data_IF_000729015564
#
_entry.id   IF_000729015564
#
_cell.length_a   1.000
_cell.length_b   1.000
_cell.length_c   1.000
_cell.angle_alpha   90.00
_cell.angle_beta   90.00
_cell.angle_gamma   90.00
#
_symmetry.space_group_name_H-M   'P 1'
#
loop_
_entity.id
_entity.type
_entity.pdbx_description
1 polymer ?
#
# COMPACT_ATOMS: atom_id res chain seq x y z
N UNK A 1 33.73 -3.15 47.91
CA UNK A 1 32.98 -2.11 48.28
C UNK A 1 31.70 -3.04 49.19
N UNK A 2 31.53 -2.59 50.49
CA UNK A 2 30.56 -3.20 50.58
C UNK A 2 28.91 -3.08 50.99
N UNK A 3 28.56 -1.98 50.14
CA UNK A 3 27.29 -1.35 49.50
C UNK A 3 26.94 -1.76 48.12
N UNK A 4 27.66 -1.97 47.32
CA UNK A 4 27.34 -2.24 46.14
C UNK A 4 27.28 -4.12 45.60
N UNK A 5 26.26 -3.51 45.16
CA UNK A 5 26.27 -5.34 44.54
C UNK A 5 26.92 -5.28 43.26
N UNK A 6 27.78 -6.41 43.03
CA UNK A 6 28.26 -7.01 41.97
C UNK A 6 27.44 -7.83 40.69
N UNK A 7 26.93 -7.15 39.79
CA UNK A 7 26.25 -7.51 38.96
C UNK A 7 26.78 -8.85 37.96
N UNK A 8 27.96 -7.85 37.32
CA UNK A 8 28.60 -8.68 36.32
C UNK A 8 29.73 -8.53 36.36
N UNK A 9 31.15 -9.48 36.15
CA UNK A 9 32.17 -9.12 36.13
C UNK A 9 32.85 -10.03 34.82
N UNK A 10 34.12 -8.96 34.18
CA UNK A 10 34.55 -9.70 33.06
C UNK A 10 36.10 -9.15 32.63
N UNK A 11 36.86 -10.02 31.78
CA UNK A 11 38.22 -9.77 31.33
C UNK A 11 38.06 -9.61 29.82
N UNK A 12 38.98 -8.61 28.94
CA UNK A 12 39.28 -8.78 27.57
C UNK A 12 40.30 -10.18 27.28
N UNK A 13 39.71 -10.51 26.02
CA UNK A 13 40.14 -11.77 25.69
C UNK A 13 41.28 -11.53 24.61
N UNK A 14 41.60 -9.82 24.76
CA UNK A 14 42.48 -9.52 23.86
C UNK A 14 44.06 -9.80 24.45
N UNK A 15 44.72 -10.64 24.30
CA UNK A 15 45.74 -10.79 25.00
C UNK A 15 46.42 -9.38 25.36
N UNK A 16 46.86 -8.60 24.62
CA UNK A 16 47.73 -7.22 25.35
C UNK A 16 46.62 -6.32 26.18
N UNK A 17 45.12 -6.72 26.52
CA UNK A 17 44.42 -6.01 27.16
C UNK A 17 44.74 -7.05 28.71
N UNK A 18 44.66 -8.13 28.36
CA UNK A 18 44.60 -9.16 29.24
C UNK A 18 46.19 -9.25 29.84
N UNK A 19 47.28 -9.02 29.08
CA UNK A 19 48.43 -8.62 29.89
C UNK A 19 48.22 -7.74 31.01
N UNK A 20 47.50 -6.47 30.89
CA UNK A 20 47.63 -4.60 31.32
C UNK A 20 46.57 -5.24 32.31
N UNK A 21 46.13 -6.42 33.17
CA UNK A 21 45.53 -6.50 34.00
C UNK A 21 43.91 -6.03 33.72
N UNK A 22 43.44 -5.67 33.28
CA UNK A 22 42.31 -4.97 32.29
C UNK A 22 41.05 -5.95 32.91
N UNK A 23 40.38 -5.11 33.76
CA UNK A 23 39.38 -5.57 34.28
C UNK A 23 37.73 -4.89 34.19
N UNK A 24 36.57 -5.51 33.56
CA UNK A 24 35.08 -4.82 33.91
C UNK A 24 34.15 -5.16 34.79
N UNK A 25 33.75 -4.12 35.53
CA UNK A 25 32.70 -4.38 36.25
C UNK A 25 31.39 -3.57 35.64
N UNK A 26 30.61 -4.83 36.21
CA UNK A 26 29.11 -4.18 36.27
C UNK A 26 28.37 -4.07 37.91
N UNK A 27 28.35 -3.20 38.47
CA UNK A 27 27.34 -2.80 39.51
C UNK A 27 26.18 -2.50 39.75
N UNK A 28 25.45 -2.72 40.50
CA UNK A 28 23.83 -2.41 40.47
C UNK A 28 23.91 -0.57 40.49
N UNK A 29 24.98 0.28 40.75
CA UNK A 29 25.33 1.69 40.73
C UNK A 29 26.40 2.17 39.66
N UNK A 30 26.85 1.34 38.65
CA UNK A 30 28.10 1.71 37.79
C UNK A 30 28.93 0.80 36.61
N UNK A 31 29.29 1.04 35.93
CA UNK A 31 30.37 0.27 35.26
C UNK A 31 31.16 0.91 35.28
N UNK A 32 32.24 -0.10 35.41
CA UNK A 32 33.89 0.40 35.73
C UNK A 32 35.06 -0.43 34.68
N UNK A 33 35.68 -0.09 34.32
CA UNK A 33 37.11 -0.28 33.95
C UNK A 33 38.32 0.00 34.82
N UNK A 34 38.49 -0.90 34.91
CA UNK A 34 39.74 -0.77 35.60
C UNK A 34 41.05 -1.54 34.93
N UNK A 35 42.23 -0.88 35.20
CA UNK A 35 43.57 -1.57 34.12
C UNK A 35 44.53 -0.47 34.73
N UNK A 36 45.41 -1.32 35.21
CA UNK A 36 46.87 -1.37 36.33
C UNK A 36 46.04 -0.24 37.60
N UNK A 37 46.81 1.33 37.45
CA UNK A 37 46.36 2.04 38.64
C UNK A 37 44.96 3.27 38.07
N UNK A 38 44.39 3.20 36.67
CA UNK A 38 43.57 3.69 35.98
C UNK A 38 42.14 3.03 36.46
N UNK A 39 41.30 3.72 36.59
CA UNK A 39 39.65 3.58 36.56
C UNK A 39 38.97 4.65 36.09
N UNK A 40 38.27 3.98 34.72
CA UNK A 40 37.01 4.54 33.91
C UNK A 40 35.78 4.28 34.41
N UNK A 41 34.85 5.02 35.10
CA UNK A 41 33.37 5.05 35.60
C UNK A 41 32.79 5.61 35.18
N UNK A 42 31.48 4.98 34.80
CA UNK A 42 30.22 5.66 34.57
C UNK A 42 28.87 5.13 35.52
N UNK A 43 28.45 5.99 36.16
CA UNK A 43 27.11 5.59 36.97
C UNK A 43 26.12 5.33 36.04
N UNK A 44 25.31 4.51 36.50
CA UNK A 44 24.55 3.55 35.32
C UNK A 44 23.76 4.44 35.02
N UNK A 45 22.60 5.61 35.63
CA UNK A 45 21.83 6.44 35.43
C UNK A 45 22.84 7.38 34.18
N UNK A 46 23.71 7.76 33.53
CA UNK A 46 24.16 8.45 33.10
C UNK A 46 24.79 7.82 31.82
N UNK A 47 24.50 6.88 31.66
CA UNK A 47 24.76 5.97 30.56
C UNK A 47 23.96 6.34 29.88
N UNK A 48 24.54 6.70 28.50
CA UNK A 48 23.62 6.88 27.27
C UNK A 48 23.66 5.94 25.99
N UNK A 49 24.03 6.77 24.97
CA UNK A 49 24.43 5.67 24.00
C UNK A 49 25.09 4.96 23.82
N UNK A 50 25.20 3.75 23.31
CA UNK A 50 25.83 2.68 23.57
C UNK A 50 26.34 1.88 22.23
N UNK A 51 27.50 2.32 21.52
CA UNK A 51 27.64 1.39 20.58
C UNK A 51 28.50 0.46 20.52
N UNK A 52 28.32 -0.74 19.59
CA UNK A 52 29.15 -1.95 19.11
C UNK A 52 29.56 -1.89 18.56
N UNK A 53 30.78 -2.39 18.40
CA UNK A 53 31.73 -2.60 16.95
C UNK A 53 32.70 -3.49 17.02
N UNK A 54 33.05 -4.20 15.49
CA UNK A 54 33.07 -5.61 15.44
C UNK A 54 34.51 -5.59 14.66
N UNK A 55 35.54 -5.86 14.71
CA UNK A 55 36.92 -5.65 13.76
C UNK A 55 36.72 -7.14 12.91
N UNK A 56 37.46 -7.67 11.89
CA UNK A 56 37.87 -8.89 11.49
C UNK A 56 38.23 -9.83 12.84
N UNK A 57 39.40 -9.38 13.35
CA UNK A 57 39.38 -10.48 14.41
C UNK A 57 38.69 -10.43 15.48
N UNK A 58 38.24 -9.84 16.29
CA UNK A 58 36.75 -9.71 16.85
C UNK A 58 34.85 -11.08 16.50
N UNK A 59 35.11 -10.82 15.03
CA UNK A 59 34.14 -11.76 14.39
C UNK A 59 34.79 -13.29 14.93
N UNK A 60 36.19 -13.33 14.49
CA UNK A 60 36.79 -14.73 14.51
C UNK A 60 36.83 -15.48 15.86
N UNK A 61 37.38 -14.45 16.96
CA UNK A 61 36.98 -14.46 18.27
C UNK A 61 35.59 -14.59 19.15
N UNK A 62 34.59 -14.33 18.01
CA UNK A 62 33.00 -14.07 19.16
C UNK A 62 33.17 -13.25 19.95
N UNK A 63 33.78 -11.77 20.09
CA UNK A 63 34.01 -10.93 20.56
C UNK A 63 33.27 -9.41 19.85
N UNK A 64 33.41 -8.86 20.65
CA UNK A 64 33.11 -7.36 20.38
C UNK A 64 33.76 -5.95 20.98
N UNK A 65 33.85 -4.89 20.30
CA UNK A 65 34.23 -3.66 21.81
C UNK A 65 32.77 -2.76 21.69
N UNK A 66 32.39 -2.13 22.78
CA UNK A 66 31.54 -1.72 23.45
C UNK A 66 31.93 -0.68 24.01
N UNK A 67 31.49 0.73 23.05
CA UNK A 67 31.90 1.97 23.47
C UNK A 67 30.33 2.50 24.42
N UNK A 68 30.33 3.20 25.73
CA UNK A 68 29.38 3.49 26.35
C UNK A 68 29.47 5.00 26.45
N UNK A 69 28.80 5.67 26.00
CA UNK A 69 28.65 6.88 26.19
C UNK A 69 28.50 7.63 27.35
N UNK A 70 28.65 8.43 27.51
CA UNK A 70 27.97 9.57 29.09
C UNK A 70 26.66 10.30 28.24
N UNK A 71 25.67 10.24 29.10
CA UNK A 71 24.99 11.34 28.71
C UNK A 71 24.79 12.41 29.03
N UNK A 72 26.05 13.26 30.38
CA UNK A 72 26.72 15.00 30.16
C UNK A 72 27.36 14.71 29.76
N UNK A 73 27.52 15.73 28.44
CA UNK A 73 28.36 16.49 27.78
C UNK A 73 29.84 16.49 27.96
N UNK A 74 30.81 15.89 27.25
CA UNK A 74 32.24 16.43 28.07
C UNK A 74 32.51 15.32 29.03
N UNK A 75 31.72 14.21 29.14
CA UNK A 75 32.49 12.63 30.32
C UNK A 75 32.87 12.29 29.18
N UNK A 76 33.95 11.40 29.04
CA UNK A 76 34.78 10.62 28.75
C UNK A 76 34.35 9.14 28.45
N UNK A 77 33.83 8.38 27.20
CA UNK A 77 33.23 7.13 27.07
C UNK A 77 33.89 6.18 27.74
N UNK A 78 33.15 5.00 28.13
CA UNK A 78 33.60 3.90 28.94
C UNK A 78 33.97 2.96 27.70
N UNK A 79 34.94 2.37 27.53
CA UNK A 79 35.36 1.69 26.46
C UNK A 79 35.61 0.30 27.08
N UNK A 80 34.94 -0.95 26.48
CA UNK A 80 34.87 -2.31 26.74
C UNK A 80 35.72 -3.16 25.68
N UNK A 81 36.66 -3.92 25.49
CA UNK A 81 36.85 -4.50 24.33
C UNK A 81 36.72 -5.97 24.91
N UNK A 82 36.91 -6.79 23.75
CA UNK A 82 37.19 -7.83 23.36
C UNK A 82 36.39 -8.73 24.28
N UNK A 83 34.84 -8.30 24.26
CA UNK A 83 33.57 -8.62 25.48
C UNK A 83 33.20 -9.95 24.78
N UNK A 84 32.82 -11.31 25.13
CA UNK A 84 32.14 -11.85 24.69
C UNK A 84 30.30 -11.74 24.88
N UNK A 85 29.11 -12.05 23.84
CA UNK A 85 28.19 -11.65 23.95
C UNK A 85 28.21 -10.47 24.44
N UNK A 86 28.83 -9.35 23.64
CA UNK A 86 28.53 -7.54 23.54
C UNK A 86 27.01 -7.32 23.29
N UNK A 87 26.50 -8.11 22.53
CA UNK A 87 25.36 -7.62 22.08
C UNK A 87 24.04 -7.81 23.62
N UNK A 88 24.38 -8.83 24.13
CA UNK A 88 23.63 -9.25 24.94
C UNK A 88 23.79 -7.89 26.62
N UNK A 89 25.54 -7.71 26.51
CA UNK A 89 25.77 -6.74 27.65
C UNK A 89 25.23 -5.38 27.12
N UNK A 90 25.43 -5.19 25.46
CA UNK A 90 25.02 -3.91 25.38
C UNK A 90 23.57 -3.52 26.15
N UNK A 91 22.51 -4.46 25.28
CA UNK A 91 20.94 -4.54 25.49
C UNK A 91 20.88 -4.57 27.32
N UNK A 92 21.32 -5.24 27.93
CA UNK A 92 21.21 -5.32 29.28
C UNK A 92 21.92 -3.58 30.34
N UNK A 93 23.18 -3.21 29.59
CA UNK A 93 23.06 -2.33 29.97
C UNK A 93 22.46 -0.99 29.79
N UNK A 94 21.75 -0.73 28.39
CA UNK A 94 20.62 0.17 28.14
C UNK A 94 19.43 -0.39 28.52
N UNK A 95 19.28 -1.54 28.96
CA UNK A 95 17.93 -1.82 29.97
C UNK A 95 18.26 -1.37 31.44
N UNK A 96 18.94 -1.71 31.99
CA UNK A 96 19.68 -0.91 33.13
C UNK A 96 19.88 0.40 33.14
N UNK A 97 19.79 1.36 32.27
CA UNK A 97 20.12 2.77 31.92
C UNK A 97 19.02 3.46 31.85
N UNK A 98 18.01 2.68 31.05
CA UNK A 98 16.66 3.74 30.45
C UNK A 98 15.25 3.20 31.53
N UNK A 99 14.99 2.30 32.05
CA UNK A 99 14.26 1.58 32.63
C UNK A 99 14.41 1.41 34.10
N UNK A 100 14.05 2.23 35.60
CA UNK A 100 13.87 2.20 36.88
C UNK A 100 13.21 0.60 37.10
N UNK A 101 12.36 0.06 36.82
CA UNK A 101 11.87 -1.35 37.12
C UNK A 101 12.87 -1.92 36.40
N UNK A 102 13.01 -2.14 35.43
CA UNK A 102 14.46 -2.53 35.07
C UNK A 102 15.28 -3.12 35.72
N UNK A 103 15.65 -1.68 36.76
CA UNK A 103 16.63 -2.00 37.86
C UNK A 103 16.39 -2.56 38.91
N UNK A 104 15.06 -2.42 39.15
CA UNK A 104 14.31 -3.41 40.14
C UNK A 104 14.61 -4.18 40.25
N UNK A 105 14.42 -4.88 38.94
CA UNK A 105 13.55 -6.24 38.75
C UNK A 105 15.12 -7.26 38.36
N UNK A 106 16.16 -6.14 37.93
CA UNK A 106 17.83 -7.43 37.60
C UNK A 106 18.74 -6.73 38.46
N UNK A 107 18.41 -6.35 39.64
CA UNK A 107 19.65 -6.26 40.43
C UNK A 107 19.86 -7.83 41.07
N UNK A 108 19.49 -8.79 40.55
CA UNK A 108 19.90 -10.07 41.17
C UNK A 108 21.02 -10.64 40.00
N UNK A 109 21.55 -10.87 40.62
CA UNK A 109 22.81 -11.75 39.81
C UNK A 109 22.52 -12.37 39.37
N UNK A 110 21.56 -13.69 39.19
CA UNK A 110 21.34 -14.74 38.26
C UNK A 110 20.27 -14.35 37.33
N UNK A 111 19.23 -13.45 37.71
CA UNK A 111 18.70 -12.56 36.20
C UNK A 111 19.68 -12.34 35.42
N UNK A 112 20.78 -11.12 35.78
CA UNK A 112 21.70 -10.51 34.88
C UNK A 112 22.84 -12.03 34.16
N UNK A 113 22.80 -13.28 35.11
CA UNK A 113 23.78 -14.31 34.13
C UNK A 113 22.59 -14.90 32.96
N UNK A 114 21.54 -14.91 33.15
CA UNK A 114 20.42 -15.55 32.72
C UNK A 114 19.98 -14.45 30.92
N UNK A 115 20.05 -12.89 31.35
CA UNK A 115 20.47 -12.20 30.37
C UNK A 115 21.74 -12.64 29.70
N UNK A 116 22.47 -12.60 30.03
CA UNK A 116 24.18 -12.72 29.20
C UNK A 116 23.99 -13.84 28.40
N UNK A 117 23.25 -15.50 28.83
CA UNK A 117 23.28 -16.40 28.45
C UNK A 117 22.34 -16.53 27.21
N UNK A 118 21.26 -15.45 27.00
CA UNK A 118 20.42 -15.02 26.08
C UNK A 118 20.89 -14.86 24.55
N UNK A 119 21.03 -15.90 23.62
CA UNK A 119 21.91 -15.57 22.22
C UNK A 119 20.79 -15.27 21.35
N UNK A 120 20.30 -14.27 21.17
CA UNK A 120 19.66 -13.34 19.82
C UNK A 120 20.15 -14.39 18.67
N UNK A 121 19.74 -15.51 18.25
CA UNK A 121 19.71 -16.06 16.99
C UNK A 121 19.75 -15.19 16.02
N UNK A 122 20.62 -14.40 15.41
CA UNK A 122 20.46 -13.63 14.27
C UNK A 122 19.63 -14.51 13.36
N UNK A 123 18.81 -14.27 12.74
CA UNK A 123 18.31 -15.06 11.99
C UNK A 123 18.67 -15.05 10.40
N UNK A 124 19.90 -16.07 10.31
CA UNK A 124 20.60 -16.09 9.30
C UNK A 124 19.91 -16.95 8.38
N UNK A 125 18.56 -17.92 8.64
CA UNK A 125 17.46 -18.17 8.30
C UNK A 125 16.52 -17.41 7.46
N UNK A 126 16.19 -15.77 8.24
CA UNK A 126 15.07 -15.07 7.51
C UNK A 126 15.88 -14.71 6.61
N UNK A 127 16.83 -14.28 5.54
CA UNK A 127 16.85 -13.24 4.88
C UNK A 127 16.92 -14.46 3.66
N UNK A 128 16.29 -15.59 3.27
CA UNK A 128 16.42 -16.77 2.65
C UNK A 128 14.50 -16.93 2.69
N UNK A 129 14.19 -16.91 4.20
CA UNK A 129 12.63 -17.05 3.83
C UNK A 129 12.29 -15.57 3.90
N UNK A 130 12.58 -14.29 4.57
CA UNK A 130 11.90 -13.50 4.37
C UNK A 130 12.05 -12.74 2.59
N UNK A 131 13.64 -13.45 1.76
CA UNK A 131 13.63 -13.58 0.14
C UNK A 131 12.69 -14.29 -0.54
N UNK A 132 12.40 -15.34 0.08
CA UNK A 132 11.48 -16.31 -0.48
C UNK A 132 10.10 -15.82 -0.25
N UNK A 133 9.40 -15.76 1.04
CA UNK A 133 8.38 -14.70 1.20
C UNK A 133 8.01 -13.36 0.33
N UNK A 134 9.14 -12.64 -0.05
CA UNK A 134 8.75 -11.53 -0.83
C UNK A 134 8.90 -11.98 -1.80
N UNK A 135 9.93 -13.02 -2.78
CA UNK A 135 9.66 -13.81 -3.87
C UNK A 135 8.29 -14.01 -3.80
N UNK A 136 7.63 -14.99 -2.96
CA UNK A 136 6.49 -16.12 -2.91
C UNK A 136 5.48 -15.08 -3.14
N UNK A 137 5.05 -13.72 -2.18
CA UNK A 137 4.53 -12.36 -2.35
C UNK A 137 4.33 -11.38 -3.38
N UNK A 138 5.79 -11.24 -3.88
CA UNK A 138 6.46 -10.88 -5.39
C UNK A 138 5.51 -11.70 -6.70
N UNK A 139 5.69 -13.03 -6.53
CA UNK A 139 4.91 -13.35 -7.84
C UNK A 139 3.60 -13.67 -7.72
N UNK A 140 2.90 -14.13 -6.62
CA UNK A 140 1.55 -14.05 -6.02
C UNK A 140 0.93 -12.87 -6.34
N UNK A 141 1.67 -11.54 -6.00
CA UNK A 141 1.34 -10.09 -6.87
C UNK A 141 1.06 -10.22 -8.00
N UNK A 142 1.95 -10.66 -8.78
CA UNK A 142 2.58 -11.18 -10.25
C UNK A 142 1.69 -11.61 -10.59
N UNK A 143 1.39 -12.64 -10.35
CA UNK A 143 0.31 -13.76 -10.73
C UNK A 143 -1.09 -13.22 -10.23
N UNK A 144 -1.50 -11.99 -9.52
CA UNK A 144 -2.34 -11.66 -9.23
C UNK A 144 -2.82 -10.19 -10.10
N UNK A 145 -1.68 -9.69 -10.33
CA UNK A 145 -1.52 -8.49 -11.07
C UNK A 145 -1.33 -8.94 -12.83
N UNK A 146 -1.06 -10.32 -13.28
CA UNK A 146 -1.22 -10.50 -14.21
C UNK A 146 -2.44 -11.18 -14.86
N UNK A 147 -2.79 -12.24 -13.34
CA UNK A 147 -4.57 -12.48 -13.71
C UNK A 147 -5.29 -11.33 -13.62
N UNK A 148 -5.06 -10.71 -12.75
CA UNK A 148 -6.23 -9.18 -12.93
C UNK A 148 -5.88 -8.40 -13.74
N UNK A 149 -4.63 -8.38 -14.18
CA UNK A 149 -4.42 -7.31 -16.10
C UNK A 149 -5.22 -9.19 -16.77
N UNK A 150 -6.01 -9.42 -16.44
CA UNK A 150 -7.00 -9.72 -17.48
C UNK A 150 -7.00 -8.42 -18.35
N UNK A 151 -6.39 -8.66 -19.72
CA UNK A 151 -6.64 -7.78 -20.81
C UNK A 151 -8.15 -7.27 -20.78
N UNK A 152 -8.98 -6.55 -20.56
CA UNK A 152 -9.97 -5.99 -20.52
C UNK A 152 -10.68 -6.79 -21.00
N UNK A 153 -10.91 -8.05 -21.41
CA UNK A 153 -11.78 -8.93 -22.39
C UNK A 153 -12.47 -7.60 -23.50
N UNK A 154 -12.14 -8.28 -24.72
CA UNK A 154 -12.32 -6.96 -25.87
C UNK A 154 -13.78 -7.31 -25.58
N UNK A 155 -14.38 -6.20 -26.23
CA UNK A 155 -16.14 -5.69 -26.13
C UNK A 155 -16.66 -7.25 -27.06
N UNK A 156 -17.51 -7.57 -26.64
CA UNK A 156 -18.19 -9.07 -26.78
C UNK A 156 -19.13 -8.78 -27.53
N UNK A 157 -19.68 -7.85 -28.64
CA UNK A 157 -20.91 -7.12 -29.53
C UNK A 157 -21.48 -8.59 -30.08
N UNK A 158 -22.76 -8.81 -29.53
CA UNK A 158 -23.71 -10.09 -30.24
C UNK A 158 -23.10 -9.58 -31.69
N UNK A 159 -23.75 -10.94 -32.58
CA UNK A 159 -23.93 -11.01 -33.57
C UNK A 159 -24.56 -10.05 -34.62
N UNK A 160 -26.01 -10.26 -34.11
CA UNK A 160 -27.15 -9.09 -34.73
C UNK A 160 -26.73 -7.46 -34.10
N UNK A 161 -25.74 -7.20 -33.33
CA UNK A 161 -25.73 -5.85 -33.14
C UNK A 161 -25.89 -4.57 -34.31
N UNK A 162 -26.83 -4.09 -34.42
CA UNK A 162 -27.02 -2.98 -34.75
C UNK A 162 -26.24 -1.93 -35.74
N UNK A 163 -25.04 -2.10 -34.99
CA UNK A 163 -24.32 -1.48 -34.72
C UNK A 163 -22.63 -2.28 -35.37
N UNK A 164 -22.36 -2.94 -34.62
CA UNK A 164 -21.37 -4.05 -34.64
C UNK A 164 -21.89 -5.79 -34.90
N UNK A 165 -22.20 -5.76 -36.05
CA UNK A 165 -22.48 -7.73 -36.61
C UNK A 165 -21.53 -8.26 -36.92
N UNK A 166 -21.81 -9.34 -35.88
CA UNK A 166 -20.30 -10.23 -35.87
C UNK A 166 -19.44 -9.68 -35.05
N UNK A 167 -19.56 -8.30 -34.27
CA UNK A 167 -18.04 -7.90 -33.86
C UNK A 167 -17.38 -6.83 -34.71
N UNK A 168 -17.96 -6.93 -36.00
CA UNK A 168 -17.22 -5.62 -36.99
C UNK A 168 -17.89 -4.59 -36.65
N UNK A 169 -17.68 -3.65 -36.52
CA UNK A 169 -18.18 -1.86 -36.65
C UNK A 169 -19.11 -2.04 -38.07
N UNK A 170 -19.83 -1.58 -38.23
CA UNK A 170 -20.67 -0.79 -39.56
C UNK A 170 -19.74 -0.10 -40.75
N UNK A 171 -20.24 0.30 -41.85
CA UNK A 171 -19.44 1.61 -42.53
C UNK A 171 -20.33 2.76 -41.75
N UNK A 172 -19.16 4.09 -41.76
CA UNK A 172 -19.60 4.99 -41.19
C UNK A 172 -21.37 5.54 -41.61
N UNK A 173 -21.38 5.61 -43.13
CA UNK A 173 -22.45 5.90 -44.05
C UNK A 173 -24.18 5.09 -42.81
N UNK A 174 -23.59 3.40 -43.14
CA UNK A 174 -24.28 2.89 -41.75
C UNK A 174 -25.02 2.88 -40.58
N UNK A 175 -23.70 3.50 -39.91
CA UNK A 175 -24.15 4.19 -38.84
C UNK A 175 -24.93 5.58 -38.77
N UNK A 176 -24.88 6.57 -39.67
CA UNK A 176 -25.11 7.58 -39.49
C UNK A 176 -27.07 7.54 -39.93
N UNK A 177 -26.89 6.50 -41.07
CA UNK A 177 -28.71 6.49 -41.28
C UNK A 177 -29.08 5.54 -40.09
N UNK A 178 -28.79 4.88 -39.62
CA UNK A 178 -29.16 4.08 -38.11
C UNK A 178 -30.07 5.08 -37.67
N UNK A 179 -28.89 5.95 -36.98
CA UNK A 179 -28.69 7.10 -35.87
C UNK A 179 -30.35 8.13 -36.72
N UNK A 180 -30.12 8.40 -37.67
CA UNK A 180 -31.35 9.36 -38.64
C UNK A 180 -32.27 8.69 -38.18
N UNK A 181 -32.41 7.96 -39.35
CA UNK A 181 -33.76 6.91 -38.87
C UNK A 181 -34.49 5.97 -38.07
N UNK A 182 -33.57 5.82 -37.05
CA UNK A 182 -34.20 5.09 -35.79
C UNK A 182 -33.87 5.41 -34.69
N UNK A 183 -32.83 6.09 -34.46
CA UNK A 183 -32.36 6.41 -32.94
C UNK A 183 -33.19 7.91 -32.83
N UNK A 184 -32.95 9.24 -34.16
CA UNK A 184 -33.45 10.44 -33.82
C UNK A 184 -34.83 10.72 -33.75
N UNK A 185 -36.17 9.63 -34.40
CA UNK A 185 -36.73 9.38 -33.94
C UNK A 185 -37.43 9.29 -33.14
N UNK A 186 -37.09 8.53 -32.01
CA UNK A 186 -36.81 8.11 -30.76
C UNK A 186 -36.78 8.89 -29.44
N UNK A 187 -35.27 9.69 -29.68
CA UNK A 187 -34.84 10.35 -29.26
C UNK A 187 -35.84 11.70 -29.41
N UNK A 188 -36.19 12.39 -30.23
CA UNK A 188 -37.19 13.53 -30.10
C UNK A 188 -38.54 13.05 -29.59
N UNK A 189 -38.84 11.95 -29.31
CA UNK A 189 -39.86 11.57 -28.61
C UNK A 189 -39.96 11.37 -27.16
N UNK A 190 -38.85 11.25 -26.67
CA UNK A 190 -38.24 10.74 -25.69
C UNK A 190 -37.47 11.92 -24.87
N UNK A 191 -36.56 13.02 -25.43
CA UNK A 191 -36.02 13.98 -24.87
C UNK A 191 -36.58 15.41 -24.95
N UNK A 192 -37.58 15.23 -26.11
CA UNK A 192 -38.03 16.58 -26.72
C UNK A 192 -38.55 17.23 -25.28
N UNK A 193 -39.13 16.49 -24.29
CA UNK A 193 -39.51 17.31 -23.23
C UNK A 193 -38.55 18.19 -22.15
N UNK A 194 -37.47 17.48 -22.32
CA UNK A 194 -35.76 18.10 -21.29
C UNK A 194 -35.37 19.12 -22.25
N UNK A 195 -35.40 19.31 -23.65
CA UNK A 195 -34.49 20.51 -24.25
C UNK A 195 -35.33 21.18 -24.48
N UNK A 196 -36.71 21.53 -24.15
CA UNK A 196 -37.97 22.28 -24.93
C UNK A 196 -38.25 21.89 -26.23
N UNK A 197 -38.53 21.01 -26.44
CA UNK A 197 -39.44 20.54 -27.79
C UNK A 197 -38.40 19.62 -28.32
N UNK A 198 -38.97 18.42 -29.63
CA UNK A 198 -38.76 17.43 -30.20
C UNK A 198 -37.83 18.17 -31.74
N UNK A 199 -38.35 19.14 -31.73
CA UNK A 199 -37.37 20.16 -32.64
C UNK A 199 -35.98 20.52 -32.51
N UNK A 200 -35.46 20.41 -31.37
CA UNK A 200 -34.63 21.15 -30.27
C UNK A 200 -33.32 19.70 -30.21
N UNK A 201 -34.05 18.50 -30.12
CA UNK A 201 -33.52 17.77 -30.14
C UNK A 201 -32.27 17.21 -31.38
N UNK A 202 -31.55 17.40 -31.11
CA UNK A 202 -30.35 17.39 -32.50
C UNK A 202 -29.15 16.07 -32.26
N UNK A 203 -27.76 15.46 -32.94
CA UNK A 203 -27.44 14.96 -32.62
C UNK A 203 -26.02 15.43 -31.37
N UNK A 204 -26.05 16.67 -31.59
CA UNK A 204 -25.09 17.18 -30.64
C UNK A 204 -25.81 17.42 -29.67
N UNK A 205 -27.35 16.98 -28.74
CA UNK A 205 -27.77 16.77 -27.91
C UNK A 205 -27.48 15.35 -27.52
N UNK A 206 -27.06 14.53 -28.03
CA UNK A 206 -26.86 13.29 -27.55
C UNK A 206 -25.13 13.29 -27.24
N UNK A 207 -24.14 13.81 -28.41
CA UNK A 207 -22.89 14.18 -28.75
C UNK A 207 -22.60 14.94 -28.13
N UNK A 208 -22.39 16.01 -27.85
CA UNK A 208 -21.77 17.04 -27.02
C UNK A 208 -21.74 18.31 -28.92
N UNK A 209 -21.60 19.57 -28.70
CA UNK A 209 -21.15 20.33 -30.02
C UNK A 209 -20.03 20.08 -30.69
N UNK A 210 -20.24 19.96 -31.62
CA UNK A 210 -18.99 19.62 -33.16
C UNK A 210 -19.12 18.35 -32.84
N UNK A 211 -20.06 17.55 -32.70
CA UNK A 211 -20.20 16.20 -33.01
C UNK A 211 -19.79 15.25 -33.86
N UNK A 212 -20.20 15.99 -35.05
CA UNK A 212 -19.65 15.83 -36.84
C UNK A 212 -18.24 16.04 -36.99
N UNK A 213 -17.53 17.06 -36.09
CA UNK A 213 -15.85 17.10 -36.39
C UNK A 213 -15.17 16.48 -35.04
N UNK A 214 -15.53 15.60 -34.49
CA UNK A 214 -15.16 14.57 -33.51
C UNK A 214 -15.81 13.32 -33.96
N UNK A 215 -16.55 13.19 -34.85
CA UNK A 215 -16.68 11.59 -35.89
C UNK A 215 -17.84 10.95 -34.87
N UNK A 216 -18.64 11.95 -34.01
CA UNK A 216 -19.88 11.60 -33.31
C UNK A 216 -19.17 10.77 -31.77
N UNK A 217 -17.64 11.21 -31.80
CA UNK A 217 -17.58 10.24 -30.21
C UNK A 217 -17.99 11.85 -29.36
N UNK A 218 -17.98 11.08 -28.34
CA UNK A 218 -18.34 11.69 -27.24
C UNK A 218 -17.02 12.40 -26.37
N UNK A 219 -17.21 12.81 -25.63
CA UNK A 219 -16.24 13.21 -25.19
C UNK A 219 -15.88 12.21 -23.73
N UNK A 220 -14.70 11.77 -23.98
CA UNK A 220 -14.78 10.55 -23.09
C UNK A 220 -14.55 10.66 -21.48
N UNK A 221 -15.67 9.70 -20.97
CA UNK A 221 -15.68 9.36 -19.19
C UNK A 221 -14.48 9.14 -18.77
N UNK A 222 -13.73 8.81 -19.83
CA UNK A 222 -12.28 8.26 -19.13
C UNK A 222 -11.69 9.32 -19.00
N UNK A 223 -11.36 10.30 -19.09
CA UNK A 223 -11.21 11.99 -19.11
C UNK A 223 -11.94 12.80 -17.86
N UNK A 224 -13.04 12.46 -17.46
CA UNK A 224 -13.22 12.54 -16.67
C UNK A 224 -12.61 12.27 -14.88
N UNK A 225 -12.35 13.17 -14.09
CA UNK A 225 -11.61 12.69 -12.38
C UNK A 225 -12.38 11.44 -12.18
N UNK A 226 -11.63 10.98 -10.93
CA UNK A 226 -12.24 10.05 -10.57
C UNK A 226 -13.30 10.72 -9.13
N UNK A 227 -14.28 10.54 -9.13
CA UNK A 227 -15.35 11.14 -8.16
C UNK A 227 -14.80 10.92 -6.87
N UNK A 228 -15.10 11.86 -6.23
CA UNK A 228 -14.31 12.11 -5.06
C UNK A 228 -15.50 11.03 -3.81
N UNK A 229 -15.57 9.83 -4.25
CA UNK A 229 -15.97 8.82 -3.39
C UNK A 229 -15.08 8.01 -2.77
N UNK A 230 -14.84 7.88 -1.06
CA UNK A 230 -14.15 6.94 -0.74
C UNK A 230 -14.32 5.36 -1.53
N UNK A 231 -13.02 4.79 -2.09
CA UNK A 231 -13.03 3.42 -2.33
C UNK A 231 -14.03 2.34 -1.55
N UNK A 232 -13.71 3.06 -0.48
CA UNK A 232 -14.23 1.71 0.77
C UNK A 232 -15.35 1.76 0.87
N UNK A 233 -15.62 -0.09 0.86
CA UNK A 233 -17.53 -0.40 0.12
C UNK A 233 -17.37 -0.68 -1.31
N UNK A 234 -15.95 -0.53 -2.64
CA UNK A 234 -16.67 -0.71 -3.60
C UNK A 234 -15.65 -2.13 -4.19
N UNK A 235 -14.71 -2.39 -3.04
CA UNK A 235 -13.99 -3.92 -3.05
C UNK A 235 -15.00 -4.73 -3.07
N UNK A 236 -16.23 -4.79 -2.40
CA UNK A 236 -17.13 -5.78 -2.67
C UNK A 236 -17.77 -6.37 -3.63
N UNK A 237 -17.57 -5.63 -4.79
CA UNK A 237 -18.13 -5.38 -6.54
C UNK A 237 -17.50 -6.09 -7.11
N UNK A 238 -16.13 -6.14 -6.65
CA UNK A 238 -15.21 -7.29 -7.35
C UNK A 238 -14.28 -7.02 -8.87
N UNK A 239 -14.35 -5.66 -9.22
CA UNK A 239 -14.16 -4.96 -10.27
C UNK A 239 -13.50 -3.51 -9.94
N UNK A 240 -12.92 -3.04 -10.67
CA UNK A 240 -12.63 -0.94 -11.02
C UNK A 240 -13.32 -0.41 -11.11
N UNK A 241 -14.02 1.13 -11.06
CA UNK A 241 -15.73 0.97 -11.11
C UNK A 241 -15.17 2.18 -13.04
N UNK A 242 -16.13 1.65 -13.35
CA UNK A 242 -15.92 1.32 -14.85
C UNK A 242 -16.09 3.01 -15.41
N UNK A 243 -16.76 3.20 -16.36
CA UNK A 243 -16.87 4.42 -16.97
C UNK A 243 -18.54 4.69 -17.10
N UNK A 244 -18.92 4.02 -16.94
CA UNK A 244 -20.45 3.81 -16.90
C UNK A 244 -21.17 4.11 -15.70
N UNK A 245 -20.42 3.50 -14.93
CA UNK A 245 -20.76 3.61 -12.67
C UNK A 245 -20.05 5.04 -12.61
N UNK A 246 -19.10 5.64 -13.21
CA UNK A 246 -18.55 7.09 -12.62
C UNK A 246 -19.06 7.97 -13.73
N UNK A 247 -19.67 8.14 -14.42
CA UNK A 247 -20.86 9.13 -15.08
C UNK A 247 -22.30 8.71 -14.49
N UNK A 248 -22.47 7.73 -14.16
CA UNK A 248 -23.73 7.80 -13.24
C UNK A 248 -23.87 8.03 -11.77
N UNK A 249 -22.48 7.80 -11.03
CA UNK A 249 -21.93 9.02 -10.03
C UNK A 249 -22.05 9.87 -9.82
N UNK A 250 -21.07 10.56 -10.87
CA UNK A 250 -21.01 12.16 -11.55
C UNK A 250 -22.35 12.61 -11.75
N UNK A 251 -23.01 12.19 -11.96
CA UNK A 251 -24.56 12.52 -12.20
C UNK A 251 -25.17 12.83 -10.88
N UNK A 252 -24.78 11.98 -9.55
CA UNK A 252 -25.40 11.75 -8.77
C UNK A 252 -24.40 12.88 -7.71
N UNK A 253 -23.41 12.91 -7.94
CA UNK A 253 -22.91 13.80 -7.05
C UNK A 253 -22.65 15.14 -7.24
N UNK A 254 -23.47 15.91 -8.85
CA UNK A 254 -23.40 17.01 -9.00
C UNK A 254 -24.80 17.32 -8.43
N UNK A 255 -25.25 18.70 -8.52
CA UNK A 255 -26.70 19.78 -8.18
C UNK A 255 -28.01 18.74 -8.55
N UNK A 256 -28.44 19.13 -7.91
CA UNK A 256 -30.16 18.50 -7.63
C UNK A 256 -30.67 18.05 -8.95
N UNK A 257 -30.69 19.19 -9.80
CA UNK A 257 -30.90 19.11 -11.37
C UNK A 257 -29.96 18.05 -12.09
N UNK A 258 -28.95 17.66 -11.70
CA UNK A 258 -28.30 16.95 -12.57
C UNK A 258 -28.61 15.44 -11.96
N UNK A 259 -29.30 15.22 -10.87
CA UNK A 259 -29.93 14.18 -10.33
C UNK A 259 -31.02 13.75 -10.95
N UNK A 260 -31.75 14.52 -11.15
CA UNK A 260 -32.87 14.14 -11.80
C UNK A 260 -32.70 13.89 -13.47
N UNK A 261 -31.68 14.69 -14.07
CA UNK A 261 -31.49 14.01 -15.32
C UNK A 261 -30.81 12.62 -15.49
N UNK A 262 -29.95 12.41 -14.45
CA UNK A 262 -29.19 10.69 -14.24
C UNK A 262 -30.53 9.98 -13.97
N UNK A 263 -31.58 10.23 -13.32
CA UNK A 263 -32.16 9.20 -12.90
C UNK A 263 -33.14 9.03 -14.24
N UNK A 264 -33.67 10.31 -15.31
CA UNK A 264 -34.73 9.96 -16.38
C UNK A 264 -33.64 9.53 -17.58
N UNK A 265 -32.36 9.26 -17.13
CA UNK A 265 -31.10 8.51 -18.36
C UNK A 265 -31.48 7.44 -18.03
N UNK A 266 -31.11 6.78 -16.54
CA UNK A 266 -31.59 5.32 -15.97
C UNK A 266 -32.59 4.93 -16.32
N UNK A 267 -33.50 6.10 -15.49
CA UNK A 267 -35.16 4.45 -16.35
C UNK A 267 -35.58 4.40 -17.40
N UNK A 268 -35.40 5.58 -18.28
CA UNK A 268 -36.08 5.75 -19.52
C UNK A 268 -35.23 5.93 -20.85
N UNK A 269 -34.50 6.42 -20.69
CA UNK A 269 -33.62 6.64 -21.98
C UNK A 269 -32.77 5.25 -22.38
N UNK A 270 -31.95 4.72 -21.13
CA UNK A 270 -31.26 3.99 -21.25
C UNK A 270 -32.30 2.39 -21.87
N UNK A 271 -33.21 2.15 -21.34
CA UNK A 271 -34.15 1.02 -21.27
C UNK A 271 -34.45 1.36 -22.59
N UNK A 272 -34.78 2.37 -22.99
CA UNK A 272 -35.80 2.81 -24.20
C UNK A 272 -34.71 1.93 -25.60
N UNK A 273 -33.63 2.62 -25.16
CA UNK A 273 -32.94 3.07 -26.42
C UNK A 273 -32.11 1.09 -26.25
N UNK A 274 -31.64 0.59 -25.32
CA UNK A 274 -31.59 -0.86 -25.20
C UNK A 274 -32.22 -1.69 -25.97
N UNK A 275 -34.21 -1.15 -25.66
CA UNK A 275 -34.99 -2.03 -26.31
C UNK A 275 -35.12 -1.85 -27.91
N UNK A 276 -34.68 -0.54 -28.59
CA UNK A 276 -34.66 -0.30 -29.82
C UNK A 276 -33.01 -0.81 -30.19
N UNK A 277 -32.40 -1.28 -29.62
CA UNK A 277 -31.56 -2.38 -30.32
C UNK A 277 -31.23 -3.69 -30.05
N UNK A 278 -32.58 -3.90 -29.18
CA UNK A 278 -33.02 -5.86 -28.97
C UNK A 278 -32.02 -6.15 -27.94
N UNK A 279 -31.44 -5.38 -26.88
CA UNK A 279 -30.19 -5.35 -25.97
C UNK A 279 -31.19 -5.73 -24.30
N UNK A 280 -30.67 -6.65 -23.02
CA UNK A 280 -31.09 -6.16 -21.78
C UNK A 280 -30.64 -4.66 -21.54
N UNK A 281 -30.97 -4.02 -21.02
CA UNK A 281 -31.07 -2.36 -20.56
C UNK A 281 -29.59 -2.88 -19.48
N UNK A 282 -28.60 -1.65 -19.07
CA UNK A 282 -27.34 -1.96 -18.10
C UNK A 282 -28.48 -1.85 -16.86
N UNK A 283 -28.14 -2.94 -15.96
CA UNK A 283 -28.43 -3.39 -14.90
C UNK A 283 -27.12 -2.88 -13.86
N UNK A 284 -27.60 -1.22 -13.31
CA UNK A 284 -26.69 -0.85 -12.33
C UNK A 284 -26.47 -1.33 -11.10
N UNK A 285 -27.17 -2.64 -10.39
CA UNK A 285 -27.08 -3.46 -9.46
C UNK A 285 -25.96 -4.63 -10.04
N UNK A 286 -25.36 -4.42 -11.11
CA UNK A 286 -24.80 -5.61 -11.55
C UNK A 286 -23.29 -5.20 -11.59
N UNK A 287 -22.59 -6.19 -11.68
CA UNK A 287 -20.53 -5.33 -11.90
C UNK A 287 -20.98 -5.16 -13.76
N UNK A 288 -19.71 -4.73 -13.93
CA UNK A 288 -19.38 -4.30 -14.97
C UNK A 288 -19.39 -5.45 -16.38
N UNK A 289 -18.78 -6.54 -15.52
CA UNK A 289 -18.80 -7.95 -16.57
C UNK A 289 -19.61 -8.37 -16.70
N UNK A 290 -20.29 -8.85 -14.91
CA UNK A 290 -21.93 -9.33 -15.85
C UNK A 290 -22.87 -8.40 -16.87
N UNK A 291 -22.92 -7.23 -16.89
CA UNK A 291 -23.91 -6.44 -17.62
C UNK A 291 -22.99 -6.90 -19.35
N UNK A 292 -21.91 -6.78 -19.50
CA UNK A 292 -20.97 -6.82 -20.80
C UNK A 292 -21.52 -8.32 -20.96
N UNK A 293 -20.77 -9.03 -20.18
CA UNK A 293 -20.85 -10.81 -20.69
C UNK A 293 -22.75 -10.85 -21.48
N UNK A 294 -24.10 -10.39 -20.57
CA UNK A 294 -24.73 -10.05 -21.25
C UNK A 294 -25.30 -9.47 -22.39
N UNK A 295 -24.29 -8.83 -22.83
CA UNK A 295 -24.66 -8.25 -24.19
C UNK A 295 -25.54 -6.26 -23.78
N UNK A 296 -25.14 -6.62 -22.59
CA UNK A 296 -26.56 -5.28 -22.31
C UNK A 296 -26.24 -3.49 -22.37
N UNK A 297 -26.66 -2.85 -23.20
CA UNK A 297 -26.63 -2.01 -23.44
C UNK A 297 -25.99 -0.85 -22.90
N UNK A 298 -25.42 -0.52 -22.82
CA UNK A 298 -24.46 0.69 -21.95
C UNK A 298 -24.13 1.68 -22.86
N UNK A 299 -23.44 2.67 -22.11
CA UNK A 299 -22.87 4.10 -22.46
C UNK A 299 -21.04 3.84 -23.74
N UNK A 300 -20.98 2.60 -23.08
CA UNK A 300 -19.77 1.99 -23.48
C UNK A 300 -20.20 1.72 -24.78
N UNK A 301 -21.18 1.33 -25.20
CA UNK A 301 -21.81 0.96 -26.91
C UNK A 301 -21.85 2.14 -27.75
N UNK A 302 -22.40 3.17 -27.52
CA UNK A 302 -21.92 4.71 -27.69
C UNK A 302 -20.35 5.02 -27.77
N UNK A 303 -19.62 4.69 -26.68
CA UNK A 303 -18.31 5.96 -26.36
C UNK A 303 -17.65 4.67 -26.11
N UNK A 304 -16.71 4.85 -27.08
CA UNK A 304 -15.26 3.60 -27.11
C UNK A 304 -14.65 4.04 -26.05
N UNK A 305 -14.35 3.31 -25.02
CA UNK A 305 -13.40 3.25 -23.66
C UNK A 305 -12.56 3.06 -24.68
N UNK A 306 -11.34 3.95 -24.30
CA UNK A 306 -10.18 4.23 -25.11
C UNK A 306 -9.50 4.42 -23.82
#
# INVERSE_FOLDING_TARGET
MPWERLLWSGHPLRLRARLSGERYFLTDFRLARAYGKQLDELVLHDVGEIQRSESRLDRLLGTSTLIVNAKPRGVAPVVLTGIRHGAQLAALLELLSGDPRAQETLLDREAVRVALAWEPRPPVSEYRQALAGFLAILVAMFAVVIGLHGKVAPVAYAADDAIAPNGVKRSRGEIVRFMEMDVMPWARATLGRIVGGPNRVTCDTCHGASAAGRDWRMPAVAVLPQPDVKERGWEAYGGGMDAQMRNAIYGYLADSEKQTKAGYMREVVMPGMAQLLRRPAYDFTQPYDYNRSHHALGCYHCHRVE
#
